data_IF_825501761184
#
_entry.id   IF_825501761184
#
_cell.length_a   1.000
_cell.length_b   1.000
_cell.length_c   1.000
_cell.angle_alpha   90.00
_cell.angle_beta   90.00
_cell.angle_gamma   90.00
#
_symmetry.space_group_name_H-M   'P 1'
#
loop_
_entity.id
_entity.type
_entity.pdbx_description
1 polymer ?
#
# COMPACT_ATOMS: atom_id res chain seq x y z
N UNK A 1 20.88 17.46 32.49
CA UNK A 1 20.91 17.85 30.98
C UNK A 1 21.71 16.36 30.29
N UNK A 2 21.04 15.85 29.04
CA UNK A 2 19.68 16.13 28.08
C UNK A 2 19.53 14.64 27.36
N UNK A 3 18.83 14.08 27.62
CA UNK A 3 18.02 13.10 26.85
C UNK A 3 18.33 13.54 25.11
N UNK A 4 19.01 14.14 24.80
CA UNK A 4 19.02 14.70 23.56
C UNK A 4 19.62 13.73 22.81
N UNK A 5 20.79 12.50 23.14
CA UNK A 5 21.89 11.56 22.64
C UNK A 5 21.31 10.44 22.28
N UNK A 6 20.07 10.10 22.78
CA UNK A 6 19.43 8.63 22.01
C UNK A 6 18.84 8.95 20.97
N UNK A 7 18.05 9.85 20.11
CA UNK A 7 17.18 10.39 19.49
C UNK A 7 18.37 10.36 17.58
N UNK A 8 19.41 10.68 17.92
CA UNK A 8 20.05 11.28 16.84
C UNK A 8 20.95 10.43 15.99
N UNK A 9 20.71 8.81 16.88
CA UNK A 9 21.45 8.19 15.95
C UNK A 9 20.73 6.82 15.50
N UNK A 10 19.19 7.10 15.08
CA UNK A 10 18.32 6.24 14.61
C UNK A 10 18.58 7.16 12.80
N UNK A 11 18.30 8.29 13.01
CA UNK A 11 18.19 8.92 11.07
C UNK A 11 19.77 8.77 10.59
N UNK A 12 20.58 8.15 10.68
CA UNK A 12 22.29 7.98 9.79
C UNK A 12 21.64 6.03 9.51
N UNK A 13 21.44 6.54 8.27
CA UNK A 13 21.76 4.73 7.67
C UNK A 13 20.02 3.68 7.97
N UNK A 14 19.20 4.44 7.25
CA UNK A 14 18.19 4.10 6.33
C UNK A 14 19.27 4.09 5.17
N UNK A 15 20.00 3.15 5.01
CA UNK A 15 20.61 2.83 3.49
C UNK A 15 19.10 2.64 2.50
N UNK A 16 19.11 3.10 1.33
CA UNK A 16 18.20 2.79 0.52
C UNK A 16 17.03 1.36 0.60
N UNK A 17 16.09 1.52 1.30
CA UNK A 17 15.79 0.23 1.60
C UNK A 17 15.03 0.08 0.38
N UNK A 18 15.49 -1.22 -0.44
CA UNK A 18 14.70 -1.54 -1.44
C UNK A 18 13.03 -1.99 -1.52
N UNK A 19 12.47 -1.72 -0.39
CA UNK A 19 11.35 -2.17 -0.28
C UNK A 19 10.64 -0.73 0.63
N UNK A 20 9.30 -0.22 0.78
CA UNK A 20 8.92 0.52 1.48
C UNK A 20 8.95 -0.18 2.82
N UNK A 21 8.71 0.75 3.89
CA UNK A 21 9.03 1.26 5.27
C UNK A 21 7.14 1.55 5.55
N UNK A 22 6.42 0.29 6.09
CA UNK A 22 5.32 0.65 6.95
C UNK A 22 5.08 0.19 8.14
N UNK A 23 4.04 1.04 8.97
CA UNK A 23 3.76 1.17 10.17
C UNK A 23 3.33 -0.88 10.78
N UNK A 24 3.03 -0.94 11.60
CA UNK A 24 2.18 -2.53 12.53
C UNK A 24 1.16 -2.24 11.65
N UNK A 25 1.01 -3.42 11.06
CA UNK A 25 -0.71 -4.13 10.50
C UNK A 25 -0.87 -4.82 11.80
N UNK A 26 -2.06 -4.92 12.03
CA UNK A 26 -3.49 -5.49 13.03
C UNK A 26 -3.58 -6.70 11.93
N UNK A 27 -3.94 -7.63 13.01
CA UNK A 27 -4.95 -8.43 12.18
C UNK A 27 -6.25 -8.20 11.67
N UNK A 28 -7.18 -7.09 12.06
CA UNK A 28 -8.09 -6.61 11.94
C UNK A 28 -7.98 -5.88 10.60
N UNK A 29 -7.16 -4.96 10.47
CA UNK A 29 -6.67 -4.55 9.04
C UNK A 29 -6.21 -5.77 7.51
N UNK A 30 -5.77 -6.70 8.51
CA UNK A 30 -5.25 -7.66 7.56
C UNK A 30 -7.09 -8.30 6.59
N UNK A 31 -8.10 -8.40 8.06
CA UNK A 31 -9.68 -8.79 7.15
C UNK A 31 -9.99 -8.05 6.80
N UNK A 32 -10.10 -6.56 7.09
CA UNK A 32 -10.98 -5.25 6.63
C UNK A 32 -10.29 -5.12 5.15
N UNK A 33 -8.83 -5.52 4.29
CA UNK A 33 -7.96 -5.21 3.20
C UNK A 33 -8.65 -6.53 2.40
N UNK A 34 -8.39 -7.87 3.05
CA UNK A 34 -9.49 -8.89 2.47
C UNK A 34 -10.85 -9.14 1.73
N UNK A 35 -11.76 -8.14 2.60
CA UNK A 35 -12.50 -7.79 2.79
C UNK A 35 -13.20 -6.93 1.36
N UNK A 36 -12.47 -5.47 1.23
CA UNK A 36 -12.60 -4.68 0.60
C UNK A 36 -11.52 -5.40 -1.32
N UNK A 37 -10.84 -6.20 -1.06
CA UNK A 37 -10.13 -6.85 -1.98
C UNK A 37 -11.51 -8.09 -2.85
N UNK A 38 -11.97 -8.59 -2.08
CA UNK A 38 -13.39 -9.68 -2.50
C UNK A 38 -14.22 -8.61 -2.98
N UNK A 39 -14.55 -7.20 -2.44
CA UNK A 39 -15.82 -6.62 -2.90
C UNK A 39 -15.03 -5.91 -4.17
N UNK A 40 -13.97 -5.47 -4.70
CA UNK A 40 -13.49 -5.00 -6.13
C UNK A 40 -13.57 -6.37 -6.68
N UNK A 41 -12.94 -7.49 -6.81
CA UNK A 41 -13.17 -8.10 -7.34
C UNK A 41 -14.49 -8.79 -8.03
N UNK A 42 -15.63 -9.02 -6.97
CA UNK A 42 -16.92 -8.83 -7.19
C UNK A 42 -17.78 -7.89 -8.36
N UNK A 43 -17.14 -6.49 -7.58
CA UNK A 43 -17.59 -5.47 -8.85
C UNK A 43 -17.06 -5.71 -9.76
N UNK A 44 -15.74 -6.00 -10.42
CA UNK A 44 -15.59 -5.91 -11.90
C UNK A 44 -15.75 -7.19 -12.02
N UNK A 45 -15.95 -8.23 -11.39
CA UNK A 45 -16.72 -9.64 -12.09
C UNK A 45 -18.08 -9.36 -12.93
N UNK A 46 -19.04 -8.66 -12.21
CA UNK A 46 -20.18 -7.78 -12.20
C UNK A 46 -19.94 -6.55 -13.50
N UNK A 47 -19.37 -6.03 -13.55
CA UNK A 47 -18.73 -5.11 -15.05
C UNK A 47 -18.56 -5.90 -16.50
N UNK A 48 -17.86 -7.59 -15.59
CA UNK A 48 -17.57 -7.95 -16.96
C UNK A 48 -18.94 -8.71 -17.93
N UNK A 49 -19.62 -9.25 -17.20
CA UNK A 49 -20.72 -9.63 -17.21
C UNK A 49 -21.28 -9.30 -18.50
N UNK A 50 -21.98 -10.20 -19.06
CA UNK A 50 -23.11 -9.82 -20.53
C UNK A 50 -23.67 -8.96 -19.94
N UNK A 51 -24.24 -7.85 -20.52
CA UNK A 51 -25.42 -7.05 -20.02
C UNK A 51 -24.65 -5.92 -18.60
N UNK A 52 -23.31 -5.82 -18.23
CA UNK A 52 -22.67 -5.34 -17.42
C UNK A 52 -22.60 -4.07 -17.45
N UNK A 53 -22.75 -2.96 -16.29
CA UNK A 53 -23.32 -1.59 -15.76
C UNK A 53 -22.17 -0.85 -15.82
N UNK A 54 -21.70 0.23 -16.34
CA UNK A 54 -21.07 1.26 -15.97
C UNK A 54 -21.30 1.68 -14.36
N UNK A 55 -22.23 1.05 -14.01
CA UNK A 55 -22.28 1.38 -12.34
C UNK A 55 -21.25 0.59 -11.41
N UNK A 56 -21.24 -0.61 -12.04
CA UNK A 56 -20.21 -2.00 -11.60
C UNK A 56 -18.83 -1.11 -11.53
N UNK A 57 -18.62 -0.84 -12.59
CA UNK A 57 -17.17 -0.10 -12.70
C UNK A 57 -17.30 0.95 -11.67
N UNK A 58 -17.86 1.99 -11.48
CA UNK A 58 -18.09 3.07 -10.34
C UNK A 58 -17.70 2.18 -9.26
N UNK A 59 -18.45 1.09 -9.10
CA UNK A 59 -18.30 0.90 -7.29
C UNK A 59 -17.32 0.00 -7.06
N UNK A 60 -16.69 -0.56 -9.03
CA UNK A 60 -15.27 -0.89 -7.87
C UNK A 60 -14.02 0.35 -7.85
N UNK A 61 -14.06 0.93 -8.75
CA UNK A 61 -13.59 2.29 -8.11
C UNK A 61 -13.63 3.05 -7.26
N UNK A 62 -14.56 2.82 -6.51
CA UNK A 62 -15.29 3.73 -5.14
C UNK A 62 -14.36 2.12 -3.64
N UNK A 63 -14.33 1.07 -4.71
CA UNK A 63 -13.88 -0.20 -3.30
C UNK A 63 -12.29 0.22 -3.76
N UNK A 64 -11.55 0.26 -4.73
CA UNK A 64 -10.07 0.82 -5.19
C UNK A 64 -9.80 1.96 -4.21
N UNK A 65 -10.46 3.12 -4.26
CA UNK A 65 -10.12 4.53 -3.45
C UNK A 65 -9.78 3.98 -2.03
N UNK A 66 -10.99 3.10 -1.28
CA UNK A 66 -11.17 2.43 -0.27
C UNK A 66 -9.43 1.39 -0.13
N UNK A 67 -9.45 0.71 -0.54
CA UNK A 67 -7.99 0.07 -0.63
C UNK A 67 -6.88 1.03 -0.83
N UNK A 68 -6.53 1.61 -1.45
CA UNK A 68 -5.84 3.15 -1.59
C UNK A 68 -5.68 3.48 -0.23
N UNK A 69 -6.68 3.98 0.20
CA UNK A 69 -6.72 4.61 1.87
C UNK A 69 -6.21 3.92 2.61
N UNK A 70 -6.58 2.66 2.44
CA UNK A 70 -6.15 1.90 3.81
C UNK A 70 -4.30 1.36 3.93
N UNK A 71 -4.21 1.47 2.74
CA UNK A 71 -2.64 1.23 2.61
C UNK A 71 -2.06 2.57 2.78
N UNK A 72 -2.35 3.64 2.24
CA UNK A 72 -1.75 4.99 2.51
C UNK A 72 -1.37 5.11 3.86
N UNK A 73 -2.44 4.78 4.42
CA UNK A 73 -2.02 5.30 6.09
C UNK A 73 -1.12 4.68 7.22
N UNK A 74 -0.82 3.55 6.30
CA UNK A 74 -0.08 2.71 6.76
C UNK A 74 2.04 2.85 6.41
N UNK A 75 1.85 3.68 5.03
CA UNK A 75 3.18 4.07 4.36
C UNK A 75 3.92 5.35 5.50
N UNK A 76 5.38 4.78 5.79
CA UNK A 76 5.77 6.12 6.61
C UNK A 76 7.04 6.13 5.05
N UNK A 77 7.37 5.64 4.55
CA UNK A 77 8.60 5.60 3.58
C UNK A 77 8.55 4.82 2.04
N UNK A 78 8.65 5.58 1.26
CA UNK A 78 8.27 5.02 -0.25
C UNK A 78 9.63 4.93 -1.29
N UNK A 79 10.58 4.14 -1.49
CA UNK A 79 11.47 3.76 -2.34
C UNK A 79 11.08 4.70 -3.60
N UNK A 80 12.15 5.25 -3.80
CA UNK A 80 11.72 6.23 -5.79
C UNK A 80 11.93 5.16 -6.61
N UNK A 81 12.30 3.74 -6.78
CA UNK A 81 12.46 2.94 -7.52
C UNK A 81 11.10 2.45 -7.85
N UNK A 82 9.77 2.29 -6.44
CA UNK A 82 8.97 1.89 -6.67
C UNK A 82 7.87 3.01 -7.36
N UNK A 83 8.28 4.06 -7.68
CA UNK A 83 7.48 4.95 -8.47
C UNK A 83 7.42 5.21 -10.10
N UNK A 84 6.98 5.81 -10.60
CA UNK A 84 6.68 5.97 -11.81
C UNK A 84 7.73 7.39 -12.24
N UNK A 85 8.51 7.51 -13.00
CA UNK A 85 9.92 8.65 -13.00
C UNK A 85 9.20 9.74 -12.76
N UNK A 86 8.07 10.14 -13.26
CA UNK A 86 7.04 11.46 -13.09
C UNK A 86 6.43 11.64 -12.39
N UNK A 87 6.69 10.65 -10.73
CA UNK A 87 5.72 10.87 -9.59
C UNK A 87 6.68 12.52 -9.32
N UNK A 88 6.08 12.98 -8.33
CA UNK A 88 6.39 14.56 -7.89
C UNK A 88 7.57 13.80 -6.73
N UNK A 89 8.56 14.92 -6.66
CA UNK A 89 9.68 14.76 -5.35
C UNK A 89 8.51 14.49 -4.16
N UNK A 90 8.11 16.02 -3.65
CA UNK A 90 7.30 15.88 -2.21
C UNK A 90 5.69 15.10 -2.25
N UNK A 91 5.88 13.82 -2.37
CA UNK A 91 4.61 12.63 -1.92
C UNK A 91 4.35 12.63 -0.49
N UNK A 92 3.59 13.21 -0.30
CA UNK A 92 2.52 12.73 1.69
C UNK A 92 1.98 11.13 1.03
N UNK A 93 2.08 10.33 1.16
CA UNK A 93 1.64 8.64 1.02
C UNK A 93 1.26 8.58 2.43
N UNK A 94 1.28 8.95 3.87
CA UNK A 94 0.52 9.23 4.71
C UNK A 94 -0.68 9.82 4.53
N UNK A 95 -0.97 10.88 4.16
CA UNK A 95 -2.03 12.02 4.32
C UNK A 95 -2.72 12.21 3.13
N UNK A 96 -1.91 12.15 1.70
CA UNK A 96 -2.66 11.76 0.43
C UNK A 96 -3.23 10.31 -0.05
N UNK A 97 -3.79 10.10 -0.25
CA UNK A 97 -4.43 8.34 -0.81
C UNK A 97 -3.96 8.49 -2.15
N UNK A 98 -3.96 9.85 -3.18
CA UNK A 98 -3.95 9.48 -4.26
C UNK A 98 -2.01 9.95 -4.78
N UNK A 99 -1.61 10.07 -3.60
CA UNK A 99 -0.14 9.80 -3.83
C UNK A 99 0.21 7.83 -4.21
N UNK A 100 -0.75 7.01 -3.72
CA UNK A 100 -0.73 5.74 -4.70
C UNK A 100 -0.68 5.55 -5.99
N UNK A 101 -1.07 6.36 -6.81
CA UNK A 101 -1.37 6.45 -8.24
C UNK A 101 -0.15 6.42 -8.77
N UNK A 102 1.02 7.35 -7.92
CA UNK A 102 2.48 7.48 -8.40
C UNK A 102 3.59 6.05 -8.33
N UNK A 103 2.45 5.01 -8.05
CA UNK A 103 3.09 3.29 -7.52
C UNK A 103 3.26 3.06 -8.54
N UNK A 104 4.23 2.39 -9.05
CA UNK A 104 4.84 1.14 -10.50
C UNK A 104 3.47 0.12 -10.18
N UNK A 105 2.45 -0.10 -11.15
CA UNK A 105 1.65 -1.26 -11.15
C UNK A 105 2.24 -2.64 -10.98
N UNK A 106 3.47 -2.98 -10.97
CA UNK A 106 4.08 -4.29 -10.74
C UNK A 106 4.54 -4.19 -9.30
N UNK A 107 4.52 -3.43 -8.47
CA UNK A 107 5.18 -2.69 -7.09
C UNK A 107 3.81 -2.54 -6.02
N UNK A 108 2.69 -2.38 -6.81
CA UNK A 108 1.61 -2.07 -6.15
C UNK A 108 0.83 -3.85 -6.24
N UNK A 109 1.23 -4.53 -6.26
CA UNK A 109 0.53 -5.74 -6.26
C UNK A 109 1.71 -6.47 -4.89
N UNK A 110 2.66 -6.06 -4.81
CA UNK A 110 4.04 -6.27 -3.65
C UNK A 110 3.73 -5.50 -1.95
N UNK A 111 3.20 -4.00 -2.69
CA UNK A 111 2.35 -3.25 -1.52
C UNK A 111 1.32 -3.75 -0.61
N UNK A 112 0.49 -4.40 -1.38
CA UNK A 112 -0.83 -4.60 -1.24
C UNK A 112 -0.13 -6.37 -0.05
N UNK A 113 0.52 -6.70 -0.90
CA UNK A 113 0.62 -7.87 -0.45
C UNK A 113 1.76 -7.74 1.25
N UNK A 114 2.41 -6.77 1.15
CA UNK A 114 3.17 -6.66 2.37
C UNK A 114 2.53 -5.73 3.57
N UNK A 115 0.77 -4.89 3.30
CA UNK A 115 0.28 -4.39 3.91
C UNK A 115 -0.86 -5.48 4.58
N UNK A 116 -0.76 -6.82 3.63
CA UNK A 116 -1.70 -7.84 4.36
C UNK A 116 -0.79 -8.91 5.16
N UNK A 117 0.75 -8.42 5.63
CA UNK A 117 1.49 -9.36 6.08
C UNK A 117 1.39 -10.05 5.98
N UNK A 118 1.30 -10.30 4.52
CA UNK A 118 2.23 -11.99 3.53
C UNK A 118 3.28 -12.24 3.25
N UNK A 119 4.42 -10.98 3.52
CA UNK A 119 5.65 -11.16 2.93
C UNK A 119 6.13 -12.03 4.30
N UNK A 120 5.99 -11.99 5.59
CA UNK A 120 6.56 -12.51 6.61
C UNK A 120 6.72 -14.52 6.07
N UNK A 121 5.46 -14.81 5.40
CA UNK A 121 5.32 -16.28 4.99
C UNK A 121 6.14 -16.78 4.11
N UNK A 122 6.95 -15.80 3.54
CA UNK A 122 8.22 -15.72 2.35
C UNK A 122 9.34 -16.06 2.76
N UNK A 123 9.91 -15.29 3.78
CA UNK A 123 11.55 -15.51 4.18
C UNK A 123 11.24 -16.90 5.37
N UNK A 124 9.97 -17.21 5.87
CA UNK A 124 10.11 -18.37 6.80
C UNK A 124 10.06 -19.85 5.93
N UNK A 125 10.22 -19.80 4.49
CA UNK A 125 10.14 -20.87 3.44
C UNK A 125 11.69 -21.32 3.24
N UNK A 126 12.61 -20.11 3.18
CA UNK A 126 13.63 -20.24 2.72
C UNK A 126 15.08 -20.53 3.72
N UNK A 127 14.68 -20.39 5.11
CA UNK A 127 15.22 -20.49 6.48
C UNK A 127 14.96 -21.79 6.73
#
# INVERSE_FOLDING_TARGET
>A
MTEANRVGKNLRVLEASDRPVITAVSWGDVRRLSRLQMLYQYHLKEASREGGSLESLDLADEVMNKIQAEISKRIVYMPRDWLVEEAPEELDFRNDPNAIEWVRADKFEKLVALVAGQEAASEAKKS
#
